data_IF_722565897985
#
_entry.id   IF_722565897985
#
_cell.length_a   1.000
_cell.length_b   1.000
_cell.length_c   1.000
_cell.angle_alpha   90.00
_cell.angle_beta   90.00
_cell.angle_gamma   90.00
#
_symmetry.space_group_name_H-M   'P 1'
#
loop_
_entity.id
_entity.type
_entity.pdbx_description
1 polymer ?
#
# COMPACT_ATOMS: atom_id res chain seq x y z
N UNK A 1 -21.26 -1.79 -19.31
CA UNK A 1 -20.15 -2.45 -20.33
C UNK A 1 -21.34 -3.90 -19.70
N UNK A 2 -22.22 -3.92 -20.15
CA UNK A 2 -23.50 -5.08 -19.49
C UNK A 2 -24.24 -5.96 -20.54
N UNK A 3 -24.26 -5.03 -21.73
CA UNK A 3 -24.92 -5.54 -23.04
C UNK A 3 -24.79 -6.77 -24.23
N UNK A 4 -23.21 -7.08 -24.02
CA UNK A 4 -23.33 -8.02 -24.63
C UNK A 4 -22.88 -9.68 -24.86
N UNK A 5 -23.19 -10.35 -23.09
CA UNK A 5 -22.86 -10.86 -22.68
C UNK A 5 -23.78 -11.91 -23.29
N UNK A 6 -25.39 -11.35 -23.47
CA UNK A 6 -26.42 -12.36 -24.00
C UNK A 6 -25.89 -13.10 -25.71
N UNK A 7 -25.37 -11.96 -26.58
CA UNK A 7 -25.20 -12.29 -27.58
C UNK A 7 -23.92 -13.19 -28.08
N UNK A 8 -23.38 -13.61 -27.07
CA UNK A 8 -21.86 -14.05 -27.01
C UNK A 8 -22.70 -15.86 -26.23
N UNK A 9 -23.72 -15.25 -25.80
CA UNK A 9 -24.33 -16.24 -25.48
C UNK A 9 -25.45 -17.54 -26.30
N UNK A 10 -26.06 -16.29 -27.65
CA UNK A 10 -26.77 -16.62 -28.15
C UNK A 10 -25.90 -17.33 -29.21
N UNK A 11 -25.00 -16.68 -29.61
CA UNK A 11 -23.85 -17.44 -30.44
C UNK A 11 -23.66 -18.88 -30.28
N UNK A 12 -22.90 -18.83 -29.21
CA UNK A 12 -22.35 -20.24 -28.65
C UNK A 12 -23.39 -21.28 -28.33
N UNK A 13 -24.93 -21.04 -27.99
CA UNK A 13 -26.05 -22.06 -28.32
C UNK A 13 -25.80 -22.07 -30.05
N UNK A 14 -25.74 -21.49 -30.84
CA UNK A 14 -26.40 -21.45 -32.02
C UNK A 14 -24.80 -22.36 -32.79
N UNK A 15 -24.00 -22.22 -32.39
CA UNK A 15 -23.02 -22.82 -32.62
C UNK A 15 -23.51 -24.57 -32.50
N UNK A 16 -23.05 -24.78 -31.20
CA UNK A 16 -23.42 -26.43 -30.63
C UNK A 16 -24.55 -26.79 -30.93
N UNK A 17 -25.62 -26.38 -31.40
CA UNK A 17 -26.63 -26.59 -31.02
C UNK A 17 -27.53 -27.61 -32.80
N UNK A 18 -25.83 -27.45 -33.51
CA UNK A 18 -25.75 -28.25 -34.63
C UNK A 18 -25.23 -29.47 -35.01
N UNK A 19 -23.76 -29.06 -33.68
CA UNK A 19 -23.44 -30.57 -33.27
C UNK A 19 -23.65 -32.06 -32.95
N UNK A 20 -22.75 -32.95 -32.79
CA UNK A 20 -23.22 -34.36 -32.49
C UNK A 20 -23.43 -34.48 -30.70
N UNK A 21 -23.73 -34.72 -29.68
CA UNK A 21 -24.28 -34.95 -28.31
C UNK A 21 -23.21 -34.57 -27.76
N UNK A 22 -21.16 -35.01 -27.97
CA UNK A 22 -21.24 -34.58 -27.34
C UNK A 22 -20.36 -33.59 -27.34
N UNK A 23 -20.28 -32.23 -28.25
CA UNK A 23 -20.64 -30.80 -28.53
C UNK A 23 -21.52 -30.00 -27.67
N UNK A 24 -22.97 -30.55 -27.92
CA UNK A 24 -24.07 -30.17 -26.27
C UNK A 24 -23.47 -30.63 -25.34
N UNK A 25 -23.72 -31.37 -24.91
CA UNK A 25 -22.84 -31.88 -22.97
C UNK A 25 -21.72 -31.08 -22.76
N UNK A 26 -20.64 -30.30 -23.74
CA UNK A 26 -19.51 -29.77 -23.60
C UNK A 26 -19.98 -27.76 -23.69
N UNK A 27 -20.63 -27.61 -24.21
CA UNK A 27 -21.21 -26.70 -24.40
C UNK A 27 -21.94 -26.37 -23.35
N UNK A 28 -23.27 -27.13 -22.86
CA UNK A 28 -23.67 -27.12 -21.31
C UNK A 28 -22.34 -26.85 -20.25
N UNK A 29 -21.95 -27.92 -19.68
CA UNK A 29 -20.87 -27.45 -19.00
C UNK A 29 -19.90 -26.35 -19.35
N UNK A 30 -19.46 -26.06 -19.98
CA UNK A 30 -18.92 -24.65 -20.53
C UNK A 30 -19.79 -23.33 -19.78
N UNK A 31 -21.11 -23.27 -20.42
CA UNK A 31 -22.06 -22.85 -19.85
C UNK A 31 -22.70 -22.41 -18.20
N UNK A 32 -22.85 -24.00 -17.60
CA UNK A 32 -22.32 -23.65 -16.06
C UNK A 32 -21.48 -23.30 -15.73
N UNK A 33 -20.08 -23.43 -16.04
CA UNK A 33 -18.73 -23.55 -15.62
C UNK A 33 -19.20 -21.26 -15.69
N UNK A 34 -19.52 -21.14 -16.63
CA UNK A 34 -19.17 -19.15 -16.79
C UNK A 34 -20.58 -18.87 -16.08
N UNK A 35 -21.66 -19.75 -16.18
CA UNK A 35 -22.25 -18.78 -14.83
C UNK A 35 -22.09 -19.04 -13.27
N UNK A 36 -21.22 -20.46 -12.71
CA UNK A 36 -20.87 -20.34 -11.30
C UNK A 36 -19.78 -19.72 -11.22
N UNK A 37 -18.99 -19.54 -12.39
CA UNK A 37 -17.58 -18.10 -12.47
C UNK A 37 -18.48 -16.34 -12.14
N UNK A 38 -19.35 -16.33 -12.82
CA UNK A 38 -20.19 -15.02 -13.24
C UNK A 38 -20.85 -14.82 -11.78
N UNK A 39 -21.49 -15.68 -11.44
CA UNK A 39 -22.20 -15.74 -9.89
C UNK A 39 -21.20 -15.60 -8.76
N UNK A 40 -19.81 -15.93 -8.27
CA UNK A 40 -19.19 -15.80 -8.10
C UNK A 40 -18.08 -14.51 -7.50
N UNK A 41 -17.96 -14.21 -9.29
CA UNK A 41 -17.77 -12.99 -9.47
C UNK A 41 -18.52 -11.51 -8.81
N UNK A 42 -19.88 -11.78 -9.37
CA UNK A 42 -20.72 -10.94 -8.59
C UNK A 42 -20.74 -10.95 -7.62
N UNK A 43 -21.34 -11.65 -6.75
CA UNK A 43 -21.17 -11.81 -5.52
C UNK A 43 -20.07 -11.57 -4.53
N UNK A 44 -18.75 -11.44 -4.93
CA UNK A 44 -17.79 -10.78 -4.86
C UNK A 44 -18.24 -9.62 -5.04
N UNK A 45 -18.04 -8.88 -6.02
CA UNK A 45 -17.88 -7.72 -6.70
C UNK A 45 -19.01 -6.97 -5.55
N UNK A 46 -20.26 -7.38 -5.33
CA UNK A 46 -21.81 -7.01 -4.62
C UNK A 46 -21.04 -7.11 -3.10
N UNK A 47 -20.21 -7.80 -2.22
CA UNK A 47 -19.72 -7.87 -1.23
C UNK A 47 -18.85 -6.66 -1.37
N UNK A 48 -18.10 -6.38 -2.22
CA UNK A 48 -17.06 -5.33 -2.60
C UNK A 48 -17.40 -3.63 -2.84
N UNK A 49 -18.70 -3.73 -3.23
CA UNK A 49 -19.38 -3.02 -3.37
C UNK A 49 -20.55 -2.59 -2.53
N UNK A 50 -21.18 -3.44 -1.47
CA UNK A 50 -21.36 -3.22 -0.05
C UNK A 50 -20.51 -2.05 0.74
N UNK A 51 -18.69 -2.89 0.76
CA UNK A 51 -18.27 -2.38 1.57
C UNK A 51 -17.61 -1.30 1.04
N UNK A 52 -17.52 -1.05 -0.16
CA UNK A 52 -17.48 0.25 -0.85
C UNK A 52 -18.23 1.88 -0.39
N UNK A 53 -19.55 1.17 -0.42
CA UNK A 53 -20.16 2.04 -0.35
C UNK A 53 -20.67 2.44 1.55
N UNK A 54 -20.27 1.32 1.95
CA UNK A 54 -19.53 1.98 3.47
C UNK A 54 -18.82 2.54 4.03
N UNK A 55 -17.85 2.39 3.04
CA UNK A 55 -16.64 3.48 3.20
C UNK A 55 -17.00 4.93 2.73
N UNK A 56 -18.06 4.83 1.35
CA UNK A 56 -18.25 5.99 1.18
C UNK A 56 -19.06 7.09 1.63
N UNK A 57 -19.68 6.14 2.31
CA UNK A 57 -20.53 7.50 3.43
C UNK A 57 -19.91 7.62 4.46
N UNK A 58 -18.51 6.96 4.83
CA UNK A 58 -17.86 7.70 5.83
C UNK A 58 -17.13 8.80 4.81
N UNK A 59 -16.86 8.59 4.04
CA UNK A 59 -15.73 9.52 3.47
C UNK A 59 -16.30 11.59 3.28
N UNK A 60 -17.34 11.05 3.62
CA UNK A 60 -18.07 12.78 3.38
C UNK A 60 -17.53 13.89 4.73
N UNK A 61 -17.03 12.88 5.84
CA UNK A 61 -16.82 13.33 7.16
C UNK A 61 -15.17 13.61 7.30
N UNK A 62 -14.16 13.08 6.72
CA UNK A 62 -12.98 12.91 6.65
C UNK A 62 -11.82 13.34 5.26
N UNK A 63 -11.94 14.83 5.64
CA UNK A 63 -10.75 15.73 4.65
C UNK A 63 -9.55 15.68 4.98
N UNK A 64 -9.24 14.62 5.98
CA UNK A 64 -7.59 14.35 6.39
C UNK A 64 -6.26 14.37 5.31
N UNK A 65 -5.68 15.24 5.30
CA UNK A 65 -4.67 15.21 3.87
C UNK A 65 -3.65 14.70 4.74
N UNK A 66 -3.26 13.33 4.15
CA UNK A 66 -1.49 12.58 4.20
C UNK A 66 -0.81 13.07 3.60
N UNK A 67 0.54 13.25 3.79
CA UNK A 67 0.99 13.03 3.00
C UNK A 67 2.84 12.42 3.47
N UNK A 68 2.74 11.11 2.55
CA UNK A 68 3.76 9.88 2.47
C UNK A 68 5.17 10.83 1.91
N UNK A 69 6.36 10.66 2.48
CA UNK A 69 7.40 10.68 2.04
C UNK A 69 8.88 9.89 2.70
N UNK A 70 9.26 9.60 1.29
CA UNK A 70 10.47 8.42 1.00
C UNK A 70 11.41 7.73 0.19
N UNK A 71 11.42 6.56 0.38
CA UNK A 71 12.41 6.07 -0.80
C UNK A 71 11.38 5.16 -2.15
N UNK A 72 12.08 4.33 -2.63
CA UNK A 72 11.18 3.43 -3.46
C UNK A 72 10.04 2.26 -2.48
N UNK A 73 9.88 2.38 -1.37
CA UNK A 73 9.17 1.17 -0.64
C UNK A 73 7.92 2.18 -0.42
N UNK A 74 8.08 3.21 -0.15
CA UNK A 74 7.24 4.69 -0.42
C UNK A 74 6.32 5.06 -1.50
N UNK A 75 7.51 4.82 -2.87
CA UNK A 75 7.51 5.09 -4.56
C UNK A 75 6.18 3.88 -4.55
N UNK A 76 6.50 2.74 -4.00
CA UNK A 76 5.84 1.60 -4.12
C UNK A 76 4.67 1.04 -3.98
N UNK A 77 4.24 2.12 -2.60
CA UNK A 77 3.14 2.20 -1.86
C UNK A 77 2.10 3.04 -2.72
N UNK A 78 2.00 3.63 -3.84
CA UNK A 78 1.24 4.44 -4.42
C UNK A 78 0.96 3.27 -5.64
N UNK A 79 1.85 2.10 -6.25
CA UNK A 79 1.18 0.89 -7.33
C UNK A 79 -0.09 0.53 -6.75
N UNK A 80 -0.71 -0.28 -7.88
CA UNK A 80 -1.83 -1.20 -7.67
C UNK A 80 -1.20 -2.14 -6.83
N UNK A 81 -1.82 -2.22 -5.52
CA UNK A 81 -1.61 -2.98 -3.92
C UNK A 81 -0.75 -2.48 -3.25
N UNK A 82 -0.41 -1.60 -3.61
CA UNK A 82 0.67 -0.81 -2.36
C UNK A 82 0.01 -0.53 -1.27
N UNK A 83 0.68 0.07 -0.40
CA UNK A 83 -0.12 0.29 0.78
C UNK A 83 -0.32 1.67 0.95
N UNK A 84 -0.34 2.61 0.15
CA UNK A 84 -1.05 3.88 0.28
C UNK A 84 -2.10 3.58 -0.45
N UNK A 85 -2.37 2.87 -1.95
CA UNK A 85 -3.36 2.58 -2.71
C UNK A 85 -4.29 1.73 -1.30
N UNK A 86 -4.19 0.74 -0.64
CA UNK A 86 -5.24 0.15 0.40
C UNK A 86 -5.54 1.09 1.24
N UNK A 87 -4.47 2.03 1.63
CA UNK A 87 -5.17 2.80 2.72
C UNK A 87 -6.07 4.05 2.46
N UNK A 88 -6.12 4.20 1.14
CA UNK A 88 -7.04 5.02 0.05
C UNK A 88 -8.62 4.50 -0.28
N UNK A 89 -8.07 3.27 -0.06
CA UNK A 89 -9.08 2.26 -0.24
C UNK A 89 -10.31 2.09 1.37
N UNK A 90 -9.94 2.44 1.76
CA UNK A 90 -10.19 1.95 3.32
C UNK A 90 -10.82 3.13 3.99
N UNK A 91 -10.16 4.33 4.29
CA UNK A 91 -9.99 5.39 4.97
C UNK A 91 -10.36 6.66 3.68
N UNK A 92 -11.74 7.62 3.36
CA UNK A 92 -11.56 9.05 2.85
C UNK A 92 -10.88 9.90 2.99
N UNK A 93 -9.26 9.48 2.61
CA UNK A 93 -8.52 10.49 2.78
C UNK A 93 -7.58 11.07 1.37
N UNK A 94 -7.36 12.62 1.69
CA UNK A 94 -6.70 12.64 0.29
C UNK A 94 -5.04 12.86 0.67
N UNK A 95 -4.54 12.13 -0.51
CA UNK A 95 -2.82 11.94 -0.06
C UNK A 95 -2.05 11.92 -1.00
N UNK A 96 -0.82 12.86 -0.87
CA UNK A 96 0.28 12.49 -1.55
C UNK A 96 1.15 12.19 -1.25
N UNK A 97 2.11 11.59 -2.10
CA UNK A 97 3.16 10.60 -2.20
C UNK A 97 4.70 11.46 -2.61
N UNK A 98 5.51 11.81 -1.52
CA UNK A 98 7.16 12.70 -2.27
C UNK A 98 7.88 11.28 -1.87
N UNK A 99 8.16 10.42 -3.17
CA UNK A 99 9.17 9.81 -2.96
C UNK A 99 10.04 10.09 -3.81
N UNK A 100 11.05 9.12 -3.60
CA UNK A 100 12.56 9.08 -4.80
C UNK A 100 13.17 7.49 -4.31
N UNK A 101 13.33 6.71 -5.69
CA UNK A 101 13.42 5.52 -5.70
C UNK A 101 15.12 4.86 -5.20
N UNK A 102 15.32 4.52 -4.48
CA UNK A 102 16.95 4.45 -3.93
C UNK A 102 17.68 5.84 -3.05
N UNK A 103 16.97 6.49 -2.76
CA UNK A 103 16.94 8.08 -1.90
C UNK A 103 17.50 7.42 -0.74
N UNK A 104 18.71 8.28 -0.19
CA UNK A 104 19.17 8.06 1.22
C UNK A 104 18.17 9.22 1.95
N UNK A 105 18.36 9.20 2.69
CA UNK A 105 17.41 10.16 4.44
C UNK A 105 17.90 11.61 3.50
N UNK A 106 19.32 11.69 3.56
CA UNK A 106 19.37 13.08 3.24
C UNK A 106 18.91 13.52 1.56
N UNK A 107 18.88 12.53 0.31
CA UNK A 107 18.45 13.43 -0.52
C UNK A 107 16.74 13.21 -0.56
N UNK A 108 15.86 12.47 0.49
CA UNK A 108 14.79 12.91 0.55
C UNK A 108 14.57 14.19 1.12
N UNK A 109 15.38 14.91 2.01
CA UNK A 109 15.54 15.73 2.63
C UNK A 109 15.96 16.86 1.50
N UNK A 110 16.31 16.62 0.92
CA UNK A 110 16.17 17.74 -0.36
C UNK A 110 15.37 17.42 -1.32
N UNK A 111 13.93 16.34 -1.55
CA UNK A 111 13.75 16.43 -2.43
C UNK A 111 12.39 17.11 -1.67
N UNK A 112 12.40 17.02 -0.52
CA UNK A 112 11.24 17.97 0.50
C UNK A 112 11.30 19.34 0.29
N UNK A 113 13.07 19.85 0.05
CA UNK A 113 13.04 21.00 0.01
C UNK A 113 12.59 22.05 -1.48
N UNK A 114 12.42 21.13 -2.44
CA UNK A 114 12.40 21.23 -3.64
C UNK A 114 10.53 21.18 -4.18
N UNK A 115 10.17 20.43 -3.08
CA UNK A 115 8.23 20.33 -3.17
C UNK A 115 7.56 21.50 -3.10
N UNK A 116 6.98 21.83 -4.04
CA UNK A 116 5.88 23.32 -3.75
C UNK A 116 4.86 22.69 -3.00
N UNK A 117 5.04 23.97 -2.21
CA UNK A 117 3.84 23.28 -1.09
C UNK A 117 2.31 23.71 -1.32
N UNK A 118 1.76 23.07 -2.30
CA UNK A 118 0.47 23.22 -2.52
C UNK A 118 -0.92 22.50 -2.17
N UNK A 119 -0.33 21.41 -0.86
CA UNK A 119 -1.11 20.75 -0.10
C UNK A 119 -0.79 21.56 1.39
N UNK A 120 -1.39 20.84 2.32
CA UNK A 120 -1.79 21.26 3.78
C UNK A 120 -1.57 20.00 4.55
N UNK A 121 -0.49 19.26 4.23
CA UNK A 121 -1.33 17.79 5.51
C UNK A 121 -1.13 17.83 6.59
N UNK A 122 -2.49 17.22 6.93
CA UNK A 122 -2.27 16.97 8.68
C UNK A 122 -1.66 15.44 9.28
N UNK A 123 -1.18 15.11 8.71
CA UNK A 123 -0.12 14.31 8.98
C UNK A 123 0.97 13.71 7.62
N UNK A 124 1.84 13.57 8.08
CA UNK A 124 3.10 13.41 7.47
C UNK A 124 3.60 11.94 7.98
N UNK A 125 3.29 10.66 6.71
CA UNK A 125 4.50 9.74 7.73
C UNK A 125 5.43 9.75 6.77
N UNK A 126 6.62 9.53 7.16
CA UNK A 126 7.81 9.03 6.66
C UNK A 126 8.47 8.33 6.55
N UNK A 127 9.24 7.99 5.70
CA UNK A 127 10.07 6.84 5.74
C UNK A 127 11.46 7.06 5.14
N UNK A 128 12.83 6.28 5.89
CA UNK A 128 13.64 6.35 5.25
C UNK A 128 14.90 5.62 5.89
N UNK A 129 16.10 5.82 5.63
CA UNK A 129 17.15 4.68 6.29
C UNK A 129 17.33 3.12 5.61
N UNK A 130 16.86 2.93 4.92
CA UNK A 130 17.03 1.44 4.14
C UNK A 130 18.34 2.05 2.82
N UNK A 131 18.16 2.61 2.22
CA UNK A 131 19.21 3.09 1.15
C UNK A 131 20.78 3.66 2.25
N UNK A 132 20.51 4.31 3.19
CA UNK A 132 21.63 4.64 3.98
C UNK A 132 22.32 3.37 4.66
N UNK A 133 20.98 2.55 5.58
CA UNK A 133 22.08 1.14 5.50
C UNK A 133 22.69 0.53 4.43
N UNK A 134 22.04 0.14 3.20
CA UNK A 134 22.78 -0.42 2.18
C UNK A 134 24.09 0.04 1.91
N UNK A 135 24.15 1.62 1.74
CA UNK A 135 25.45 2.23 1.86
C UNK A 135 26.33 2.62 2.87
N UNK A 136 26.14 1.64 3.88
CA UNK A 136 27.33 1.52 4.85
C UNK A 136 27.28 2.42 6.04
N UNK A 137 26.06 3.18 5.81
CA UNK A 137 26.16 4.07 7.11
C UNK A 137 26.13 3.31 8.66
N UNK A 138 26.65 4.09 9.59
CA UNK A 138 26.14 3.34 10.63
C UNK A 138 24.68 3.82 11.28
N UNK A 139 24.15 3.58 12.47
CA UNK A 139 23.38 3.69 12.98
C UNK A 139 22.79 4.48 13.15
N UNK A 140 24.14 5.38 14.12
CA UNK A 140 24.31 7.26 14.28
C UNK A 140 24.25 7.53 13.23
N UNK A 141 24.66 7.68 12.14
CA UNK A 141 24.60 8.37 10.53
C UNK A 141 23.01 8.62 10.33
N UNK A 142 22.62 7.52 10.75
CA UNK A 142 20.92 7.16 9.64
C UNK A 142 20.29 8.11 10.95
N UNK A 143 20.19 8.20 11.99
CA UNK A 143 19.54 8.54 13.01
C UNK A 143 19.53 10.23 12.69
N UNK A 144 21.11 10.85 12.60
CA UNK A 144 21.73 11.91 12.86
C UNK A 144 20.47 11.97 11.14
N UNK A 145 20.74 11.86 10.28
CA UNK A 145 20.00 12.20 9.04
C UNK A 145 18.24 11.97 9.04
N UNK A 146 18.03 11.44 9.90
CA UNK A 146 16.42 11.44 10.32
C UNK A 146 16.11 12.59 11.01
N UNK A 147 17.09 12.69 12.00
CA UNK A 147 16.95 13.95 13.15
C UNK A 147 16.54 15.13 12.00
N UNK A 148 17.79 15.47 10.86
CA UNK A 148 17.60 16.54 10.17
C UNK A 148 16.34 16.19 9.24
N UNK A 149 16.19 15.13 8.50
CA UNK A 149 14.53 15.44 7.87
C UNK A 149 13.20 15.74 8.40
N UNK A 150 13.36 15.27 9.77
CA UNK A 150 12.13 15.40 10.48
C UNK A 150 12.50 17.53 10.51
N UNK A 151 13.31 17.85 10.88
CA UNK A 151 13.65 19.30 11.17
C UNK A 151 12.85 19.74 9.69
N UNK A 152 13.52 19.31 8.56
CA UNK A 152 12.93 19.51 7.19
C UNK A 152 11.54 19.49 7.01
N UNK A 153 11.08 18.52 7.14
CA UNK A 153 9.62 18.08 7.58
C UNK A 153 8.79 19.55 8.50
N UNK A 154 9.34 19.34 9.91
CA UNK A 154 8.31 20.15 10.97
C UNK A 154 8.38 21.58 10.32
N UNK A 155 9.99 22.18 9.84
CA UNK A 155 9.59 23.37 9.57
C UNK A 155 9.26 24.22 8.15
N UNK A 156 8.80 23.09 7.14
CA UNK A 156 8.06 23.27 5.94
C UNK A 156 6.71 23.38 6.16
N UNK A 157 6.17 22.38 7.04
CA UNK A 157 4.79 21.94 7.42
C UNK A 157 4.83 22.07 9.17
N UNK A 158 4.52 23.13 9.28
CA UNK A 158 4.67 23.73 10.82
C UNK A 158 3.45 23.17 11.37
N UNK A 159 1.90 22.68 10.76
CA UNK A 159 0.91 22.08 11.45
C UNK A 159 0.97 20.93 11.20
N UNK A 160 1.95 20.46 10.96
CA UNK A 160 1.72 18.51 10.53
C UNK A 160 2.32 17.87 11.65
N UNK A 161 1.52 16.87 11.95
CA UNK A 161 1.95 15.85 12.85
C UNK A 161 3.08 15.03 11.56
N UNK A 162 4.58 15.06 12.11
CA UNK A 162 5.44 13.87 11.75
C UNK A 162 5.61 12.70 12.51
N UNK A 163 5.44 11.81 10.91
CA UNK A 163 4.85 10.28 12.27
C UNK A 163 6.88 9.06 10.73
N UNK A 164 7.58 9.38 11.65
CA UNK A 164 8.39 8.18 11.09
C UNK A 164 7.99 6.34 11.05
N UNK A 165 7.81 6.04 10.10
CA UNK A 165 7.46 4.47 9.95
C UNK A 165 9.09 3.83 10.13
N UNK A 166 8.90 3.05 10.63
CA UNK A 166 10.46 2.12 11.06
C UNK A 166 10.50 1.74 9.97
N UNK A 167 12.05 0.93 9.99
CA UNK A 167 12.42 0.42 8.76
C UNK A 167 12.01 -1.32 9.48
N UNK A 168 11.79 -1.99 8.51
CA UNK A 168 11.74 -3.52 8.54
C UNK A 168 12.70 -4.13 8.53
N UNK A 169 12.99 -5.59 8.96
CA UNK A 169 14.16 -5.95 8.89
C UNK A 169 14.47 -6.19 7.35
N UNK A 170 15.55 -6.31 7.29
CA UNK A 170 16.15 -6.70 5.74
C UNK A 170 16.67 -7.60 5.49
N UNK A 171 16.39 -8.69 4.92
CA UNK A 171 17.19 -9.83 4.40
C UNK A 171 18.43 -9.81 3.63
N UNK A 172 19.65 -9.57 3.60
CA UNK A 172 20.48 -9.95 2.39
C UNK A 172 21.39 -11.06 2.83
N UNK A 173 21.61 -11.27 1.69
CA UNK A 173 22.42 -12.36 1.84
C UNK A 173 22.33 -13.91 2.87
N UNK A 174 21.10 -14.05 2.92
CA UNK A 174 20.51 -15.02 3.69
C UNK A 174 20.59 -14.81 5.25
N UNK A 175 21.12 -13.66 5.47
CA UNK A 175 20.62 -12.63 7.15
C UNK A 175 19.99 -11.72 6.99
N UNK A 176 18.96 -11.88 8.19
CA UNK A 176 18.34 -10.98 8.87
C UNK A 176 19.02 -10.07 9.23
N UNK A 177 19.38 -8.43 8.64
CA UNK A 177 19.50 -7.33 9.30
C UNK A 177 18.85 -6.92 9.87
N UNK A 178 19.36 -6.55 10.86
CA UNK A 178 18.45 -6.54 12.29
C UNK A 178 17.82 -4.52 12.09
N UNK A 179 16.42 -4.25 12.35
CA UNK A 179 16.08 -3.52 12.11
C UNK A 179 16.70 -1.93 12.60
N UNK A 180 16.75 -0.79 11.69
CA UNK A 180 17.33 0.40 12.29
C UNK A 180 15.92 0.83 13.24
N UNK A 181 16.40 0.83 14.46
CA UNK A 181 15.73 1.25 15.42
C UNK A 181 15.81 3.10 15.34
N UNK A 182 14.95 3.40 14.50
CA UNK A 182 14.43 5.15 15.07
C UNK A 182 14.61 5.80 16.49
N UNK A 183 15.53 6.07 16.47
CA UNK A 183 15.95 6.92 17.81
C UNK A 183 14.77 7.92 17.73
N UNK A 184 13.96 8.30 16.78
CA UNK A 184 12.94 9.63 16.52
C UNK A 184 11.83 9.45 17.35
N UNK A 185 11.12 9.69 18.09
CA UNK A 185 9.95 10.42 19.30
C UNK A 185 9.29 9.27 18.19
N UNK A 186 8.84 8.30 17.84
CA UNK A 186 7.46 7.68 17.01
C UNK A 186 6.70 7.08 17.87
N UNK A 187 5.87 7.44 17.64
CA UNK A 187 4.91 6.68 18.22
C UNK A 187 4.33 5.08 17.22
N UNK A 188 4.96 5.18 16.64
CA UNK A 188 4.02 4.10 15.89
C UNK A 188 5.05 2.90 15.65
N UNK A 189 4.26 1.91 16.51
CA UNK A 189 4.93 0.54 16.60
C UNK A 189 5.84 -0.37 15.43
N UNK A 190 6.65 -1.12 15.65
CA UNK A 190 7.19 -1.85 14.37
C UNK A 190 5.52 -2.81 14.32
N UNK A 191 5.27 -2.96 12.76
CA UNK A 191 4.09 -3.14 12.04
C UNK A 191 4.03 -4.65 11.99
N UNK A 192 5.27 -5.22 12.01
CA UNK A 192 5.53 -6.19 11.75
C UNK A 192 6.06 -7.25 12.97
N UNK A 193 5.82 -6.84 14.16
CA UNK A 193 5.44 -7.44 15.59
C UNK A 193 4.82 -8.70 15.77
N UNK A 194 3.77 -7.74 15.60
CA UNK A 194 2.37 -8.18 16.01
C UNK A 194 1.80 -9.17 14.68
N UNK A 195 3.00 -9.63 14.09
CA UNK A 195 2.10 -10.40 12.86
C UNK A 195 2.46 -11.79 12.73
N UNK A 196 3.54 -12.49 14.04
CA UNK A 196 3.86 -13.28 13.69
C UNK A 196 5.03 -13.87 12.97
N UNK A 197 5.29 -12.99 12.00
CA UNK A 197 5.60 -13.40 10.50
C UNK A 197 7.23 -12.85 10.75
N UNK A 198 7.82 -13.82 10.02
CA UNK A 198 9.11 -13.96 9.45
C UNK A 198 9.27 -12.85 7.91
N UNK A 199 10.27 -12.44 8.30
CA UNK A 199 10.84 -10.89 6.96
C UNK A 199 10.55 -11.65 5.41
N UNK A 200 10.81 -13.25 5.49
CA UNK A 200 10.51 -14.23 4.20
C UNK A 200 8.94 -13.52 3.92
N UNK A 201 7.64 -13.41 4.96
CA UNK A 201 6.79 -13.38 4.53
C UNK A 201 6.22 -12.51 3.88
N UNK A 202 7.12 -11.20 4.47
CA UNK A 202 6.25 -9.98 3.93
C UNK A 202 7.63 -9.20 2.79
N UNK A 203 8.58 -9.59 2.84
CA UNK A 203 9.70 -9.34 1.58
C UNK A 203 9.35 -10.01 0.55
N UNK A 204 9.88 -9.08 -0.97
CA UNK A 204 10.15 -9.75 -1.87
C UNK A 204 11.28 -10.59 -2.21
N UNK A 205 12.33 -10.96 -2.97
CA UNK A 205 13.14 -12.34 -2.76
C UNK A 205 14.16 -10.93 -3.02
N UNK A 206 14.39 -10.17 -2.91
CA UNK A 206 15.58 -9.42 -2.79
C UNK A 206 15.83 -8.69 -1.80
N UNK A 207 14.84 -9.42 -0.82
CA UNK A 207 15.09 -8.95 0.95
C UNK A 207 14.99 -7.70 1.29
N UNK A 208 14.38 -6.45 0.24
CA UNK A 208 14.27 -4.71 0.74
C UNK A 208 13.30 -4.63 0.48
N UNK A 209 12.48 -5.07 -0.90
CA UNK A 209 11.02 -4.41 -1.16
C UNK A 209 9.87 -5.18 -0.32
N UNK A 210 8.84 -4.67 -0.18
CA UNK A 210 7.51 -5.43 0.53
C UNK A 210 7.12 -6.60 -0.31
N UNK A 211 6.38 -7.19 -0.06
CA UNK A 211 5.28 -8.25 -0.95
C UNK A 211 4.44 -7.67 -0.67
N UNK A 212 3.41 -8.41 -1.07
CA UNK A 212 1.51 -7.65 -1.15
C UNK A 212 0.94 -8.17 0.11
N UNK A 213 1.91 -9.39 0.82
CA UNK A 213 1.52 -9.35 2.10
C UNK A 213 2.30 -8.24 3.17
N UNK A 214 3.06 -7.69 2.71
CA UNK A 214 4.36 -6.90 3.42
C UNK A 214 3.52 -5.48 3.23
N UNK A 215 2.60 -4.90 2.28
CA UNK A 215 2.31 -4.05 1.69
C UNK A 215 0.65 -3.78 2.84
N UNK A 216 0.15 -5.03 2.95
CA UNK A 216 -1.14 -5.27 3.75
C UNK A 216 -0.81 -4.88 5.07
N UNK A 217 0.07 -5.38 5.55
CA UNK A 217 0.31 -5.59 6.89
C UNK A 217 0.82 -3.59 7.12
N UNK A 218 1.58 -3.37 6.52
CA UNK A 218 1.89 -1.72 6.83
C UNK A 218 0.50 -0.74 6.71
N UNK A 219 -0.07 -1.33 5.42
CA UNK A 219 -1.33 -0.28 5.45
C UNK A 219 -2.44 -0.51 6.34
N UNK A 220 -2.46 -1.62 7.34
CA UNK A 220 -3.33 -2.12 8.60
C UNK A 220 -2.69 -1.52 9.46
N UNK A 221 -1.69 -1.87 9.68
CA UNK A 221 -0.80 -0.38 10.89
C UNK A 221 -1.22 1.07 10.68
N UNK A 222 -0.58 1.90 9.50
CA UNK A 222 -0.62 3.12 9.50
C UNK A 222 -2.74 3.51 9.47
N UNK A 223 -3.18 2.67 8.99
CA UNK A 223 -4.35 2.57 8.76
C UNK A 223 -5.11 2.91 10.57
N UNK A 224 -4.55 1.45 11.17
CA UNK A 224 -4.98 2.05 12.67
C UNK A 224 -4.35 3.12 13.62
N UNK A 225 -3.23 3.59 13.30
CA UNK A 225 -2.50 4.93 14.09
C UNK A 225 -3.42 6.15 13.21
N UNK A 226 -4.21 6.16 11.69
CA UNK A 226 -4.95 7.00 11.69
C UNK A 226 -6.11 7.26 12.62
N UNK A 227 -6.81 5.86 12.97
CA UNK A 227 -8.01 5.78 13.40
C UNK A 227 -7.62 6.13 14.81
N UNK A 228 -6.97 5.59 15.20
CA UNK A 228 -6.62 5.59 17.06
C UNK A 228 -6.64 7.39 17.38
N UNK A 229 -6.05 8.11 16.23
CA UNK A 229 -6.18 9.42 17.13
C UNK A 229 -7.23 10.21 16.55
N UNK A 230 -8.40 9.51 16.15
CA UNK A 230 -9.64 10.27 16.54
C UNK A 230 -10.60 10.12 17.43
N UNK A 231 -10.33 8.73 18.57
CA UNK A 231 -10.77 8.55 19.38
C UNK A 231 -10.44 9.16 20.74
#
# INVERSE_FOLDING_TARGET
MVSSLPLVLSAIFLYFGRKSLKYKILGATLLIVGIGIGSVLHFRWDSFAIHFWKIQDQRSSCNDKILFVGDSITCEGSRPRGFITKIQAILPVDVRNLCHKGATTAEIGDLVDLYKVDFNPVTIFAQSGINDLLNGKTQKQISESQQYLFSKLSNKFPNSRVVFLPVHPLKIENNIIATISAHLPTNFKPWWEDTGSFARDFLLDDGVHLSAKGHSLLAKAITNNIISKKS
#
